data_IF_041704679112
#
_entry.id   IF_041704679112
#
_cell.length_a   1.000
_cell.length_b   1.000
_cell.length_c   1.000
_cell.angle_alpha   90.00
_cell.angle_beta   90.00
_cell.angle_gamma   90.00
#
_symmetry.space_group_name_H-M   'P 1'
#
loop_
_entity.id
_entity.type
_entity.pdbx_description
1 polymer ?
#
# COMPACT_ATOMS: atom_id res chain seq x y z
N UNK A 1 10.27 24.38 -6.51
CA UNK A 1 9.50 25.10 -5.08
C UNK A 1 8.78 26.34 -5.43
N UNK A 2 8.14 26.84 -6.25
CA UNK A 2 7.02 27.66 -6.38
C UNK A 2 5.43 27.05 -6.16
N UNK A 3 5.38 25.87 -6.60
CA UNK A 3 4.34 24.63 -6.71
C UNK A 3 4.14 24.17 -5.28
N UNK A 4 4.84 24.07 -4.51
CA UNK A 4 5.35 23.19 -3.14
C UNK A 4 4.75 24.46 -2.40
N UNK A 5 5.20 25.83 -2.39
CA UNK A 5 4.60 26.80 -1.69
C UNK A 5 3.07 27.42 -2.07
N UNK A 6 2.96 27.43 -2.97
CA UNK A 6 1.42 27.04 -3.49
C UNK A 6 0.43 25.90 -2.46
N UNK A 7 1.31 24.60 -2.74
CA UNK A 7 0.41 23.67 -1.85
C UNK A 7 0.12 23.49 -0.22
N UNK A 8 0.79 24.07 0.08
CA UNK A 8 1.17 24.98 1.70
C UNK A 8 0.14 25.30 2.08
N UNK A 9 0.10 26.96 1.52
CA UNK A 9 -0.54 27.81 1.14
C UNK A 9 -2.15 27.19 0.92
N UNK A 10 -2.30 26.13 0.01
CA UNK A 10 -3.73 25.35 -0.20
C UNK A 10 -4.16 24.95 1.22
N UNK A 11 -3.25 24.31 1.74
CA UNK A 11 -3.84 23.12 2.75
C UNK A 11 -3.80 23.91 4.11
N UNK A 12 -3.10 25.18 3.94
CA UNK A 12 -3.40 26.53 5.30
C UNK A 12 -4.71 27.00 5.08
N UNK A 13 -5.02 26.83 3.73
CA UNK A 13 -6.53 27.56 3.47
C UNK A 13 -7.61 26.59 3.35
N UNK A 14 -7.86 25.01 3.23
CA UNK A 14 -8.62 24.52 3.04
C UNK A 14 -8.92 24.55 4.94
N UNK A 15 -10.25 24.51 4.97
CA UNK A 15 -11.13 24.65 6.48
C UNK A 15 -10.94 23.35 7.13
N UNK A 16 -9.93 22.69 6.98
CA UNK A 16 -9.99 21.09 7.31
C UNK A 16 -9.57 21.59 8.57
N UNK A 17 -9.23 22.69 9.18
CA UNK A 17 -8.71 22.75 10.72
C UNK A 17 -9.59 23.11 11.24
N UNK A 18 -10.50 23.99 10.85
CA UNK A 18 -12.22 24.69 11.55
C UNK A 18 -12.55 23.21 11.47
N UNK A 19 -12.62 22.13 10.20
CA UNK A 19 -13.69 21.14 10.39
C UNK A 19 -13.28 20.17 11.09
N UNK A 20 -12.15 19.63 11.46
CA UNK A 20 -11.32 18.80 12.47
C UNK A 20 -12.00 19.70 14.00
N UNK A 21 -11.52 20.89 14.15
CA UNK A 21 -12.22 21.50 15.92
C UNK A 21 -13.56 21.40 15.33
N UNK A 22 -14.51 21.88 14.63
CA UNK A 22 -15.92 20.80 14.92
C UNK A 22 -16.20 19.98 15.04
N UNK A 23 -15.42 18.98 14.42
CA UNK A 23 -15.80 17.56 14.69
C UNK A 23 -15.37 17.00 15.83
N UNK A 24 -14.47 17.62 16.51
CA UNK A 24 -13.82 17.39 17.45
C UNK A 24 -14.24 17.97 18.95
N UNK A 25 -15.15 19.17 18.41
CA UNK A 25 -16.09 19.81 19.20
C UNK A 25 -17.31 19.40 19.17
N UNK A 26 -18.26 18.40 18.36
CA UNK A 26 -19.28 18.07 18.11
C UNK A 26 -19.30 16.77 19.19
N UNK A 27 -18.43 16.26 19.72
CA UNK A 27 -18.83 15.05 20.49
C UNK A 27 -19.12 14.92 21.74
N UNK A 28 -18.16 16.27 22.49
CA UNK A 28 -18.10 16.08 24.00
C UNK A 28 -18.97 16.72 24.73
N UNK A 29 -20.07 17.06 24.08
CA UNK A 29 -21.49 17.63 25.05
C UNK A 29 -22.01 16.90 25.58
N UNK A 30 -22.41 15.51 24.73
CA UNK A 30 -23.65 14.64 25.13
C UNK A 30 -22.90 12.93 25.76
N UNK A 31 -22.20 13.27 26.72
CA UNK A 31 -21.50 12.29 27.43
C UNK A 31 -21.00 12.06 29.02
N UNK A 32 -21.68 11.54 29.84
CA UNK A 32 -21.79 11.29 31.42
C UNK A 32 -21.33 10.10 31.50
N UNK A 33 -21.09 9.47 30.88
CA UNK A 33 -20.65 7.87 31.30
C UNK A 33 -19.58 7.31 30.84
N UNK A 34 -18.13 7.64 32.02
CA UNK A 34 -16.93 6.91 32.40
C UNK A 34 -16.07 5.96 31.56
N UNK A 35 -17.14 4.68 31.17
CA UNK A 35 -17.00 3.84 30.17
C UNK A 35 -17.01 3.79 28.79
N UNK A 36 -17.94 4.91 28.03
CA UNK A 36 -17.39 5.56 27.00
C UNK A 36 -16.40 6.21 26.52
N UNK A 37 -15.39 6.96 27.49
CA UNK A 37 -14.34 7.70 27.51
C UNK A 37 -13.49 7.16 26.73
N UNK A 38 -12.79 5.87 27.45
CA UNK A 38 -11.91 5.45 26.80
C UNK A 38 -11.86 4.74 24.88
N UNK A 39 -13.40 4.23 24.56
CA UNK A 39 -13.48 3.67 23.27
C UNK A 39 -13.42 4.93 22.45
N UNK A 40 -14.00 6.33 23.17
CA UNK A 40 -13.75 7.35 22.20
C UNK A 40 -12.33 7.81 21.67
N UNK A 41 -11.67 8.25 22.33
CA UNK A 41 -10.23 8.39 22.37
C UNK A 41 -9.39 7.36 21.48
N UNK A 42 -10.06 5.71 21.66
CA UNK A 42 -8.86 5.39 20.90
C UNK A 42 -9.77 5.54 19.04
N UNK A 43 -11.13 5.41 19.23
CA UNK A 43 -11.85 6.22 17.97
C UNK A 43 -11.13 7.17 17.21
N UNK A 44 -11.02 8.21 18.11
CA UNK A 44 -9.93 9.49 17.78
C UNK A 44 -8.38 9.61 17.85
N UNK A 45 -8.08 8.68 18.24
CA UNK A 45 -6.81 8.54 17.70
C UNK A 45 -6.42 7.55 16.37
N UNK A 46 -7.20 7.11 16.51
CA UNK A 46 -7.74 5.87 14.79
C UNK A 46 -7.46 6.72 13.67
N UNK A 47 -8.87 7.63 13.85
CA UNK A 47 -9.40 8.91 13.28
C UNK A 47 -8.17 9.56 12.85
N UNK A 48 -7.25 10.54 13.82
CA UNK A 48 -6.17 11.25 13.00
C UNK A 48 -5.23 10.73 12.54
N UNK A 49 -4.72 9.26 12.79
CA UNK A 49 -3.79 8.56 12.27
C UNK A 49 -3.75 8.30 10.75
N UNK A 50 -5.54 8.19 10.46
CA UNK A 50 -5.41 7.72 9.20
C UNK A 50 -5.90 8.70 7.84
N UNK A 51 -6.09 10.08 9.05
CA UNK A 51 -6.23 11.61 7.99
C UNK A 51 -4.31 11.82 7.74
N UNK A 52 -3.63 11.59 8.57
CA UNK A 52 -2.27 11.92 8.84
C UNK A 52 -1.48 10.72 7.74
N UNK A 53 -1.96 9.78 7.61
CA UNK A 53 -0.74 8.59 6.91
C UNK A 53 -1.46 9.28 5.48
N UNK A 54 -2.81 9.26 4.98
CA UNK A 54 -3.66 9.62 3.88
C UNK A 54 -3.19 11.17 3.43
N UNK A 55 -3.00 12.05 4.03
CA UNK A 55 -2.00 12.81 3.66
C UNK A 55 -0.61 12.87 3.02
N UNK A 56 -0.01 11.76 4.05
CA UNK A 56 1.23 11.21 2.99
C UNK A 56 1.33 10.44 2.39
N UNK A 57 0.62 9.65 2.17
CA UNK A 57 0.44 8.88 0.76
C UNK A 57 0.33 9.77 -0.16
N UNK A 58 -0.88 10.86 0.13
CA UNK A 58 -1.07 11.38 -1.50
C UNK A 58 -0.16 12.61 -1.50
N UNK A 59 0.67 13.43 -0.97
CA UNK A 59 1.70 14.20 -0.77
C UNK A 59 2.85 13.15 -1.49
N UNK A 60 3.23 12.27 -0.92
CA UNK A 60 4.10 11.53 -1.86
C UNK A 60 3.74 11.32 -3.02
N UNK A 61 2.38 10.75 -3.16
CA UNK A 61 2.36 10.50 -4.45
C UNK A 61 2.28 11.51 -5.38
N UNK A 62 1.81 12.51 -5.18
CA UNK A 62 2.17 14.28 -5.84
C UNK A 62 3.24 14.72 -6.54
N UNK A 63 4.31 13.97 -5.37
CA UNK A 63 5.94 14.36 -5.48
C UNK A 63 6.24 13.18 -6.36
N UNK A 64 6.08 11.86 -6.54
CA UNK A 64 6.49 10.68 -7.19
C UNK A 64 5.58 11.07 -8.40
N UNK A 65 4.61 11.05 -9.18
CA UNK A 65 3.71 12.05 -10.11
C UNK A 65 4.27 13.10 -10.84
N UNK A 66 4.62 14.24 -9.94
CA UNK A 66 5.67 15.31 -10.91
C UNK A 66 7.11 14.67 -11.23
N UNK A 67 7.26 14.26 -11.08
CA UNK A 67 8.93 13.39 -11.19
C UNK A 67 8.90 12.55 -12.41
N UNK A 68 8.05 11.62 -12.06
CA UNK A 68 7.32 10.56 -13.34
C UNK A 68 7.38 11.70 -14.39
N UNK A 69 6.21 12.56 -14.49
CA UNK A 69 5.51 13.03 -15.66
C UNK A 69 7.36 14.14 -16.32
N UNK A 70 7.91 14.53 -15.42
CA UNK A 70 9.36 15.88 -15.59
C UNK A 70 10.29 14.80 -16.89
N UNK A 71 10.31 13.20 -16.24
CA UNK A 71 11.15 12.14 -16.36
C UNK A 71 10.62 11.77 -17.97
N UNK A 72 9.06 11.51 -18.46
CA UNK A 72 8.73 10.95 -19.29
C UNK A 72 8.83 12.33 -20.33
N UNK A 73 8.48 13.49 -20.09
CA UNK A 73 9.03 14.91 -21.23
C UNK A 73 10.32 14.57 -21.68
N UNK A 74 11.43 14.40 -20.79
CA UNK A 74 12.87 14.40 -21.04
C UNK A 74 13.85 13.49 -21.79
N UNK A 75 12.98 12.29 -21.63
CA UNK A 75 13.32 10.83 -22.31
C UNK A 75 13.20 10.34 -23.15
N UNK A 76 13.25 10.26 -24.11
CA UNK A 76 12.88 9.55 -25.68
C UNK A 76 13.05 8.17 -26.27
N UNK A 77 13.43 7.21 -25.38
CA UNK A 77 13.69 5.88 -25.42
C UNK A 77 13.01 5.19 -23.61
N UNK A 78 11.64 4.93 -23.99
CA UNK A 78 11.02 3.91 -23.03
C UNK A 78 11.44 2.70 -23.01
N UNK A 79 11.76 1.64 -21.86
CA UNK A 79 12.10 0.28 -21.11
C UNK A 79 10.65 -0.06 -21.21
N UNK A 80 10.23 -1.24 -22.19
CA UNK A 80 8.97 -1.81 -22.08
C UNK A 80 9.03 -2.42 -20.79
N UNK A 81 7.55 -1.83 -20.32
CA UNK A 81 7.12 -2.07 -18.72
C UNK A 81 7.23 -1.19 -17.42
N UNK A 82 8.23 -0.33 -17.71
CA UNK A 82 9.00 0.67 -16.99
C UNK A 82 7.52 1.76 -16.56
N UNK A 83 6.97 2.36 -17.81
CA UNK A 83 5.93 3.06 -17.33
C UNK A 83 4.74 2.79 -16.68
N UNK A 84 4.01 1.30 -16.73
CA UNK A 84 3.41 0.87 -16.49
C UNK A 84 3.84 0.09 -14.89
N UNK A 85 4.58 -0.10 -14.50
CA UNK A 85 4.95 -0.15 -13.15
C UNK A 85 4.87 1.37 -12.34
N UNK A 86 5.11 2.42 -12.97
CA UNK A 86 5.38 3.90 -12.74
C UNK A 86 3.77 3.97 -12.22
N UNK A 87 2.72 3.94 -13.31
CA UNK A 87 1.71 4.39 -12.97
C UNK A 87 0.94 3.04 -12.55
N UNK A 88 1.30 1.70 -11.73
CA UNK A 88 0.61 0.96 -11.28
C UNK A 88 0.79 1.46 -9.47
N UNK A 89 2.36 1.98 -9.43
CA UNK A 89 2.84 2.44 -8.27
C UNK A 89 1.98 3.90 -7.86
N UNK A 90 1.79 4.45 -8.87
CA UNK A 90 1.45 6.10 -8.62
C UNK A 90 -0.26 5.89 -8.18
N UNK A 91 -0.86 4.75 -8.72
CA UNK A 91 -2.28 4.57 -8.88
C UNK A 91 -2.42 3.76 -7.25
N UNK A 92 -1.74 2.73 -6.87
CA UNK A 92 -2.05 2.12 -5.62
C UNK A 92 -1.69 3.21 -3.94
N UNK A 93 -0.40 4.12 -4.57
CA UNK A 93 -0.13 5.00 -3.73
C UNK A 93 -1.34 6.43 -3.46
N UNK A 94 -2.31 6.42 -4.64
CA UNK A 94 -3.53 7.26 -3.99
C UNK A 94 -4.49 6.73 -3.70
N UNK A 95 -4.60 5.38 -4.24
CA UNK A 95 -5.79 4.23 -4.08
C UNK A 95 -6.00 4.44 -2.49
N UNK A 96 -3.91 4.26 -1.83
CA UNK A 96 -4.21 4.19 -0.40
C UNK A 96 -4.75 5.74 0.61
N UNK A 97 -4.13 6.04 -0.38
CA UNK A 97 -4.52 7.50 0.58
C UNK A 97 -5.57 8.13 0.63
N UNK A 98 -6.07 7.45 -0.51
CA UNK A 98 -7.75 8.05 -0.66
C UNK A 98 -8.64 6.92 0.18
N UNK A 99 -8.22 5.66 0.42
CA UNK A 99 -8.53 4.69 1.27
C UNK A 99 -8.84 5.07 2.71
N UNK A 100 -7.57 5.82 3.21
CA UNK A 100 -7.50 6.13 4.38
C UNK A 100 -8.34 7.42 4.70
N UNK A 101 -8.37 8.36 3.70
CA UNK A 101 -8.86 9.52 3.99
C UNK A 101 -10.43 8.95 3.90
N UNK A 102 -11.19 7.72 3.40
CA UNK A 102 -12.66 7.16 3.33
C UNK A 102 -12.28 6.92 4.89
N UNK A 103 -11.56 5.96 5.01
CA UNK A 103 -12.14 5.27 6.61
C UNK A 103 -11.88 6.45 7.72
N UNK A 104 -11.04 7.70 7.88
CA UNK A 104 -11.21 8.62 8.19
C UNK A 104 -12.77 9.62 8.33
N UNK A 105 -13.06 9.95 7.13
CA UNK A 105 -14.28 10.41 6.77
C UNK A 105 -15.00 9.55 7.26
N UNK A 106 -15.48 8.34 7.46
CA UNK A 106 -16.35 7.38 8.18
C UNK A 106 -16.85 7.60 9.27
N UNK A 107 -15.26 7.24 9.90
CA UNK A 107 -15.43 7.43 11.59
C UNK A 107 -15.40 8.72 11.89
N UNK A 108 -15.32 9.96 11.19
CA UNK A 108 -16.13 11.34 11.74
C UNK A 108 -17.36 11.82 11.47
N UNK A 109 -17.82 10.94 10.37
CA UNK A 109 -19.35 11.00 10.07
C UNK A 109 -20.07 10.10 10.94
N UNK A 110 -19.74 9.13 11.22
CA UNK A 110 -20.88 7.91 11.58
C UNK A 110 -19.63 7.35 13.15
N UNK A 111 -19.64 8.21 13.92
CA UNK A 111 -18.75 7.33 15.34
C UNK A 111 -19.91 6.71 15.93
N UNK A 112 -19.38 5.43 15.44
CA UNK A 112 -20.72 4.30 15.67
C UNK A 112 -21.58 4.66 17.55
N UNK A 113 -22.53 4.99 17.30
CA UNK A 113 -23.50 5.25 18.64
C UNK A 113 -23.80 3.88 18.72
N UNK A 114 -24.20 3.32 20.02
CA UNK A 114 -24.09 2.25 20.40
C UNK A 114 -25.83 2.26 19.78
N UNK A 115 -25.68 0.65 19.36
CA UNK A 115 -26.81 0.38 18.06
C UNK A 115 -26.96 0.96 17.13
N UNK A 116 -26.20 1.39 16.17
CA UNK A 116 -25.93 1.61 14.60
C UNK A 116 -24.64 1.42 14.32
N UNK A 117 -23.99 0.05 14.58
CA UNK A 117 -22.79 -0.58 14.10
C UNK A 117 -22.96 -1.07 12.75
N UNK A 118 -24.24 -0.92 12.47
CA UNK A 118 -24.41 -1.62 11.09
C UNK A 118 -23.86 -1.01 9.90
N UNK A 119 -23.70 0.27 9.79
CA UNK A 119 -23.11 0.40 8.56
C UNK A 119 -21.67 0.49 8.65
N UNK A 120 -20.94 0.60 9.44
CA UNK A 120 -19.31 0.43 9.51
C UNK A 120 -19.25 -0.82 9.28
N UNK A 121 -19.84 -1.82 10.36
CA UNK A 121 -19.52 -3.43 10.12
C UNK A 121 -19.25 -3.66 8.64
N UNK A 122 -20.59 -3.01 7.79
CA UNK A 122 -20.64 -3.26 6.29
C UNK A 122 -20.07 -2.72 5.27
N UNK A 123 -19.66 -1.24 5.72
CA UNK A 123 -19.09 -0.61 4.25
C UNK A 123 -17.66 -0.29 4.95
N UNK A 124 -16.95 -0.94 6.52
CA UNK A 124 -15.78 -0.28 6.59
C UNK A 124 -14.39 -0.99 5.72
N UNK A 125 -15.07 -2.21 4.95
CA UNK A 125 -13.62 -2.88 4.14
C UNK A 125 -14.05 -2.21 3.08
N UNK A 126 -14.82 -1.55 2.33
CA UNK A 126 -14.42 -0.83 0.61
C UNK A 126 -13.34 -0.06 0.81
N UNK A 127 -12.79 0.97 2.17
CA UNK A 127 -11.84 2.12 2.73
C UNK A 127 -10.43 1.23 2.53
N UNK A 128 -11.04 0.18 3.40
CA UNK A 128 -10.56 -0.71 4.38
C UNK A 128 -9.52 -1.84 2.89
N UNK A 129 -10.13 -2.67 2.27
CA UNK A 129 -10.37 -3.83 1.89
C UNK A 129 -9.64 -3.39 0.13
N UNK A 130 -10.17 -2.21 -0.86
CA UNK A 130 -10.08 -1.98 -1.41
C UNK A 130 -8.48 -1.64 -2.18
N UNK A 131 -7.86 -0.85 -0.98
CA UNK A 131 -6.96 -0.52 -1.43
C UNK A 131 -5.71 -1.47 -0.98
N UNK A 132 -5.87 -2.22 -0.46
CA UNK A 132 -5.26 -3.95 -0.19
C UNK A 132 -4.97 -4.17 -2.00
N UNK A 133 -6.26 -4.93 -2.16
CA UNK A 133 -6.41 -5.20 -3.72
C UNK A 133 -5.68 -4.39 -4.88
N UNK A 134 -5.53 -3.23 -4.91
CA UNK A 134 -4.87 -2.10 -5.32
C UNK A 134 -3.44 -2.19 -5.47
N UNK A 135 -2.90 -2.06 -4.34
CA UNK A 135 -1.35 -2.64 -3.60
C UNK A 135 -0.66 -3.82 -4.39
N UNK A 136 -1.54 -5.14 -3.86
CA UNK A 136 -1.20 -5.90 -4.57
C UNK A 136 -0.69 -6.16 -6.18
N UNK A 137 -1.96 -5.64 -6.71
CA UNK A 137 -1.83 -5.56 -8.05
C UNK A 137 -1.09 -4.79 -8.52
N UNK A 138 -0.95 -3.30 -8.04
CA UNK A 138 1.13 -2.70 -8.17
C UNK A 138 2.25 -3.43 -7.71
N UNK A 139 2.59 -4.45 -6.52
CA UNK A 139 3.49 -4.97 -6.33
C UNK A 139 3.25 -6.01 -7.21
N UNK A 140 2.81 -6.96 -7.95
CA UNK A 140 2.83 -7.50 -8.85
C UNK A 140 3.35 -6.65 -10.25
N UNK A 141 2.77 -5.49 -10.88
CA UNK A 141 3.71 -5.13 -11.91
C UNK A 141 5.16 -4.38 -11.33
N UNK A 142 5.01 -3.74 -10.05
CA UNK A 142 6.09 -3.51 -9.79
C UNK A 142 7.56 -4.74 -10.27
N UNK A 143 7.10 -5.83 -9.20
CA UNK A 143 8.24 -6.94 -8.96
C UNK A 143 8.25 -7.17 -10.48
N UNK A 144 7.13 -7.84 -11.07
CA UNK A 144 7.87 -8.34 -12.23
C UNK A 144 8.53 -7.20 -13.64
N UNK A 145 8.27 -5.73 -13.53
CA UNK A 145 8.90 -5.12 -14.28
C UNK A 145 10.82 -5.16 -14.18
N UNK A 146 10.74 -5.37 -12.74
CA UNK A 146 11.49 -5.49 -12.21
C UNK A 146 12.82 -6.70 -12.42
N UNK A 147 12.18 -7.97 -12.43
CA UNK A 147 12.31 -9.04 -13.15
C UNK A 147 12.67 -9.17 -14.57
N UNK A 148 12.10 -7.68 -15.59
CA UNK A 148 12.38 -8.69 -16.95
C UNK A 148 13.63 -7.52 -16.68
N UNK A 149 14.01 -6.22 -16.51
CA UNK A 149 15.30 -5.64 -16.33
C UNK A 149 16.19 -6.65 -15.85
N UNK A 150 16.49 -7.20 -15.02
CA UNK A 150 17.19 -7.91 -14.15
C UNK A 150 17.72 -8.97 -15.35
N UNK A 151 16.87 -9.78 -16.07
CA UNK A 151 16.92 -10.18 -16.72
C UNK A 151 17.75 -10.10 -17.88
N UNK A 152 17.05 -8.98 -19.00
CA UNK A 152 17.66 -8.37 -19.96
C UNK A 152 18.65 -7.81 -19.89
N UNK A 153 19.77 -7.54 -18.37
CA UNK A 153 20.67 -6.67 -18.18
C UNK A 153 21.81 -8.02 -17.64
N UNK A 154 21.37 -9.25 -17.36
CA UNK A 154 22.28 -10.34 -17.05
C UNK A 154 22.14 -11.84 -18.04
N UNK A 155 21.04 -11.93 -18.86
CA UNK A 155 21.20 -13.00 -19.75
C UNK A 155 21.13 -12.56 -21.58
N UNK A 156 21.85 -13.00 -21.87
CA UNK A 156 21.36 -13.27 -23.54
C UNK A 156 21.05 -13.31 -24.70
N UNK A 157 19.73 -14.80 -24.14
CA UNK A 157 18.75 -15.47 -24.04
C UNK A 157 17.13 -14.99 -23.40
N UNK A 158 17.13 -13.71 -22.90
CA UNK A 158 16.27 -13.55 -22.25
C UNK A 158 14.69 -13.34 -22.62
N UNK A 159 14.34 -13.43 -23.47
CA UNK A 159 13.19 -13.36 -24.90
C UNK A 159 11.93 -14.12 -24.20
N UNK A 160 12.77 -15.94 -23.69
CA UNK A 160 11.87 -16.79 -23.48
C UNK A 160 11.19 -16.35 -21.84
N UNK A 161 12.03 -16.28 -21.02
CA UNK A 161 11.97 -15.59 -19.35
C UNK A 161 10.63 -14.72 -19.46
N UNK A 162 10.88 -13.48 -20.42
CA UNK A 162 10.47 -12.44 -20.41
C UNK A 162 8.80 -12.80 -20.88
N UNK A 163 8.43 -13.32 -22.28
CA UNK A 163 7.32 -13.61 -22.42
C UNK A 163 6.30 -14.45 -21.25
N UNK A 164 7.03 -15.10 -21.07
CA UNK A 164 6.90 -16.36 -19.55
C UNK A 164 5.91 -15.56 -18.31
N UNK A 165 7.03 -14.87 -18.11
CA UNK A 165 6.95 -13.86 -16.92
C UNK A 165 5.60 -13.22 -16.99
N UNK A 166 5.76 -12.76 -18.68
CA UNK A 166 3.88 -11.77 -18.52
C UNK A 166 2.63 -12.32 -18.48
N UNK A 167 2.59 -13.37 -18.61
CA UNK A 167 1.40 -14.48 -19.13
C UNK A 167 1.69 -14.68 -17.02
N UNK A 168 2.52 -15.23 -16.41
CA UNK A 168 2.56 -15.14 -15.03
C UNK A 168 1.63 -13.89 -14.30
N UNK A 169 2.43 -13.09 -14.77
CA UNK A 169 1.95 -11.49 -14.15
C UNK A 169 0.57 -11.11 -14.54
N UNK A 170 -0.03 -11.91 -15.89
CA UNK A 170 -1.14 -11.05 -16.16
C UNK A 170 -2.44 -12.36 -15.38
N UNK A 171 -2.17 -13.56 -15.71
CA UNK A 171 -2.80 -14.84 -14.41
C UNK A 171 -2.82 -14.18 -12.91
N UNK A 172 -2.04 -13.72 -12.25
CA UNK A 172 -2.19 -13.12 -10.89
C UNK A 172 -2.62 -12.00 -10.95
N UNK A 173 -2.77 -11.09 -11.94
CA UNK A 173 -3.72 -9.91 -11.77
C UNK A 173 -5.20 -10.55 -12.04
N UNK A 174 -5.58 -10.74 -13.01
CA UNK A 174 -6.34 -11.49 -13.45
C UNK A 174 -7.31 -12.39 -12.18
N UNK A 175 -6.67 -13.25 -11.70
CA UNK A 175 -6.70 -13.76 -10.22
C UNK A 175 -6.86 -12.54 -9.11
N UNK A 176 -6.11 -11.63 -8.68
CA UNK A 176 -6.68 -10.63 -7.34
C UNK A 176 -8.08 -9.83 -7.90
N UNK A 177 -8.11 -10.05 -9.22
CA UNK A 177 -9.12 -9.65 -9.91
C UNK A 177 -10.83 -10.23 -9.73
N UNK A 178 -10.42 -11.57 -9.73
CA UNK A 178 -11.41 -12.25 -9.43
C UNK A 178 -11.64 -12.15 -8.05
N UNK A 179 -10.87 -12.67 -7.10
CA UNK A 179 -11.02 -12.21 -5.24
C UNK A 179 -11.88 -11.39 -5.24
N UNK A 180 -11.23 -9.75 -5.56
CA UNK A 180 -11.68 -8.66 -5.49
C UNK A 180 -13.14 -8.81 -5.85
N UNK A 181 -14.01 -9.23 -6.91
CA UNK A 181 -15.21 -9.40 -7.47
C UNK A 181 -16.12 -10.45 -6.09
N UNK A 182 -15.66 -11.61 -6.03
CA UNK A 182 -16.08 -12.30 -4.79
C UNK A 182 -16.33 -11.59 -3.62
N UNK A 183 -15.41 -10.99 -3.54
CA UNK A 183 -15.28 -9.98 -1.93
C UNK A 183 -16.67 -8.98 -1.99
N UNK A 184 -16.94 -8.04 -3.23
CA UNK A 184 -17.87 -7.67 -3.81
C UNK A 184 -19.14 -8.44 -3.35
N UNK A 185 -19.34 -9.02 -3.68
CA UNK A 185 -20.75 -9.99 -4.30
C UNK A 185 -20.94 -10.16 -2.93
N UNK A 186 -20.09 -10.76 -2.22
CA UNK A 186 -20.08 -11.36 -0.83
C UNK A 186 -20.62 -10.36 0.52
N UNK A 187 -19.92 -8.94 0.06
CA UNK A 187 -20.58 -7.93 0.89
C UNK A 187 -21.59 -7.51 0.99
N UNK A 188 -22.43 -7.80 -0.41
CA UNK A 188 -23.82 -7.42 -0.78
C UNK A 188 -24.71 -8.40 -0.54
N UNK A 189 -23.99 -9.56 -0.33
CA UNK A 189 -25.03 -10.83 0.11
C UNK A 189 -24.93 -11.24 1.32
N UNK A 190 -23.95 -11.27 2.12
CA UNK A 190 -23.63 -11.92 3.49
C UNK A 190 -24.25 -11.03 4.32
N UNK A 191 -24.57 -11.71 5.32
CA UNK A 191 -24.19 -10.95 7.06
C UNK A 191 -22.89 -10.47 7.08
N UNK A 192 -22.60 -9.11 7.35
CA UNK A 192 -21.60 -8.52 8.07
C UNK A 192 -19.85 -9.37 8.53
N UNK A 193 -20.66 -10.06 9.78
CA UNK A 193 -19.80 -10.55 10.45
C UNK A 193 -18.95 -12.22 9.68
N UNK A 194 -20.37 -12.66 8.61
CA UNK A 194 -19.25 -13.75 8.03
C UNK A 194 -18.69 -13.28 6.84
N UNK A 195 -18.94 -11.97 6.21
CA UNK A 195 -18.64 -11.50 5.08
C UNK A 195 -17.18 -10.68 5.61
N UNK A 196 -16.79 -10.74 6.54
CA UNK A 196 -15.38 -9.96 7.35
C UNK A 196 -14.45 -11.34 7.59
N UNK A 197 -15.02 -12.40 8.22
CA UNK A 197 -14.12 -13.50 7.62
C UNK A 197 -13.97 -13.91 6.49
N UNK A 198 -14.84 -13.85 5.58
CA UNK A 198 -14.63 -14.47 4.09
C UNK A 198 -13.54 -13.51 3.68
N UNK A 199 -13.31 -11.86 3.63
CA UNK A 199 -12.83 -11.25 3.28
C UNK A 199 -11.32 -11.53 3.54
N UNK A 200 -11.20 -11.60 5.02
CA UNK A 200 -9.93 -12.05 5.50
C UNK A 200 -9.11 -13.02 5.02
N UNK A 201 -9.79 -14.16 4.53
CA UNK A 201 -9.19 -15.47 4.58
C UNK A 201 -8.79 -14.87 2.73
N UNK A 202 -10.00 -14.37 1.88
CA UNK A 202 -9.74 -14.15 0.42
C UNK A 202 -8.49 -13.21 0.72
N UNK A 203 -7.88 -12.37 1.48
CA UNK A 203 -6.90 -11.28 1.68
C UNK A 203 -5.41 -12.08 2.13
N UNK A 204 -5.64 -13.00 2.93
CA UNK A 204 -4.72 -13.85 3.18
C UNK A 204 -4.43 -14.71 2.09
N UNK A 205 -5.11 -15.66 1.24
CA UNK A 205 -4.88 -16.28 0.45
C UNK A 205 -4.42 -15.43 -0.94
N UNK A 206 -4.98 -14.59 -1.05
CA UNK A 206 -4.13 -13.49 -2.31
C UNK A 206 -2.60 -13.58 -1.94
N UNK A 207 -2.40 -12.38 -0.57
CA UNK A 207 -0.78 -12.30 -0.41
C UNK A 207 -0.25 -13.61 -0.39
N UNK A 208 -0.33 -14.62 0.29
CA UNK A 208 0.58 -15.86 0.20
C UNK A 208 0.50 -16.49 -1.04
N UNK A 209 -0.22 -16.41 -2.12
CA UNK A 209 -0.50 -16.70 -3.55
C UNK A 209 1.28 -15.84 -3.83
N UNK A 210 0.48 -14.36 -4.04
CA UNK A 210 1.73 -13.61 -4.33
C UNK A 210 3.07 -13.86 -3.84
N UNK A 211 3.31 -13.77 -2.46
CA UNK A 211 4.61 -14.46 -1.85
C UNK A 211 4.71 -15.69 -2.38
N UNK A 212 4.72 -16.75 -2.67
CA UNK A 212 5.17 -17.85 -2.99
C UNK A 212 5.62 -17.72 -4.52
N UNK A 213 4.93 -16.92 -5.46
CA UNK A 213 5.32 -16.91 -6.81
C UNK A 213 6.65 -15.89 -6.66
N UNK A 214 6.64 -14.25 -5.94
CA UNK A 214 7.89 -13.76 -5.82
C UNK A 214 9.21 -14.41 -5.33
N UNK A 215 8.96 -15.10 -4.49
CA UNK A 215 10.07 -16.18 -4.03
C UNK A 215 10.66 -16.59 -5.13
N UNK A 216 10.02 -17.87 -5.72
CA UNK A 216 10.08 -18.62 -6.69
C UNK A 216 11.01 -18.01 -7.78
N UNK A 217 10.67 -16.36 -8.19
CA UNK A 217 11.21 -16.03 -9.24
C UNK A 217 12.55 -15.01 -8.33
N UNK A 218 12.27 -14.68 -7.23
CA UNK A 218 13.57 -14.42 -6.51
C UNK A 218 14.82 -15.27 -6.41
N UNK A 219 14.10 -16.48 -6.26
CA UNK A 219 15.19 -17.46 -5.88
C UNK A 219 15.97 -17.47 -7.76
N UNK A 220 15.36 -17.57 -8.69
CA UNK A 220 15.97 -17.53 -9.95
C UNK A 220 16.84 -16.65 -10.24
N UNK A 221 16.38 -15.42 -10.30
CA UNK A 221 17.29 -13.99 -9.94
C UNK A 221 18.34 -14.06 -9.42
N UNK A 222 18.29 -14.72 -7.90
CA UNK A 222 19.88 -14.72 -7.52
C UNK A 222 20.37 -15.92 -7.53
N UNK A 223 20.14 -16.55 -8.32
CA UNK A 223 21.24 -17.64 -9.22
C UNK A 223 21.95 -16.42 -10.85
N UNK A 224 21.05 -15.57 -11.22
CA UNK A 224 21.91 -14.86 -11.68
C UNK A 224 23.34 -13.82 -11.38
N UNK A 225 23.76 -13.64 -9.95
CA UNK A 225 24.41 -12.24 -9.49
C UNK A 225 25.47 -13.24 -9.67
N UNK A 226 26.56 -13.21 -10.01
CA UNK A 226 27.97 -13.64 -9.67
C UNK A 226 28.49 -13.19 -8.18
N UNK A 227 28.43 -12.40 -7.58
CA UNK A 227 28.62 -12.33 -6.53
C UNK A 227 27.43 -12.15 -5.52
N UNK A 228 26.85 -12.68 -4.58
CA UNK A 228 25.92 -13.22 -3.73
C UNK A 228 25.48 -12.09 -2.65
N UNK A 229 26.65 -10.59 -2.63
CA UNK A 229 26.33 -10.02 -1.96
C UNK A 229 27.25 -8.26 -2.73
N UNK A 230 26.62 -7.57 -3.84
CA UNK A 230 27.35 -6.76 -4.34
C UNK A 230 27.83 -5.62 -3.43
N UNK A 231 28.33 -4.43 -3.09
CA UNK A 231 28.17 -3.31 -2.30
C UNK A 231 27.02 -2.44 -2.32
N UNK A 232 26.64 -1.82 -1.20
CA UNK A 232 25.39 -0.97 -0.71
C UNK A 232 25.11 0.11 -1.97
N UNK A 233 26.41 0.44 -2.05
CA UNK A 233 26.56 1.60 -3.54
C UNK A 233 25.88 1.16 -5.07
N UNK A 234 26.11 -0.19 -5.06
CA UNK A 234 25.45 -1.15 -6.17
C UNK A 234 24.03 -1.01 -6.90
N UNK A 235 23.73 -0.70 -7.50
CA UNK A 235 22.07 -0.42 -8.52
C UNK A 235 21.65 -2.11 -7.44
N UNK A 236 22.30 -3.20 -8.47
CA UNK A 236 21.43 -4.70 -8.05
C UNK A 236 21.68 -5.21 -6.62
N UNK A 237 22.27 -4.17 -5.46
CA UNK A 237 21.90 -4.54 -3.74
C UNK A 237 20.88 -3.45 -3.90
N UNK A 238 20.37 -2.56 -3.71
CA UNK A 238 19.37 -1.77 -3.95
C UNK A 238 17.93 -2.45 -4.42
N UNK A 239 18.08 -3.22 -5.85
CA UNK A 239 16.90 -3.93 -6.44
C UNK A 239 16.39 -5.10 -5.33
N UNK A 240 17.56 -5.69 -5.42
CA UNK A 240 17.44 -6.91 -4.45
C UNK A 240 16.61 -6.08 -2.66
N UNK A 241 17.10 -5.64 -2.22
CA UNK A 241 16.46 -4.90 -0.78
C UNK A 241 15.04 -4.70 -1.41
N UNK A 242 14.95 -3.77 -2.25
CA UNK A 242 12.91 -3.68 -3.00
C UNK A 242 12.35 -4.77 -2.95
N UNK A 243 12.98 -5.63 -3.34
CA UNK A 243 12.16 -7.40 -3.70
C UNK A 243 12.43 -8.14 -2.24
N UNK A 244 13.60 -8.08 -1.58
CA UNK A 244 12.97 -8.29 -0.04
C UNK A 244 12.25 -7.87 0.47
N UNK A 245 12.31 -6.58 0.24
CA UNK A 245 11.07 -6.09 1.67
C UNK A 245 9.70 -6.01 0.72
N UNK A 246 9.43 -5.90 -0.55
CA UNK A 246 8.10 -6.59 -1.24
C UNK A 246 7.66 -7.97 -0.45
N UNK A 247 8.15 -9.12 -0.49
CA UNK A 247 8.36 -10.15 -0.02
C UNK A 247 7.67 -10.25 1.32
N UNK A 248 8.94 -9.67 2.73
CA UNK A 248 8.58 -9.56 3.94
C UNK A 248 7.21 -8.87 3.75
N UNK A 249 7.30 -7.50 3.09
CA UNK A 249 5.55 -7.40 3.36
C UNK A 249 4.58 -8.55 2.92
N UNK A 250 4.96 -8.91 1.62
CA UNK A 250 3.51 -9.97 1.79
C UNK A 250 3.01 -11.39 2.38
N UNK A 251 4.55 -11.10 3.79
CA UNK A 251 4.38 -12.12 5.01
C UNK A 251 3.55 -11.30 5.87
N UNK A 252 3.98 -10.14 6.23
CA UNK A 252 3.70 -9.31 7.19
C UNK A 252 2.06 -9.45 7.49
N UNK A 253 1.86 -9.06 6.40
CA UNK A 253 0.14 -8.75 5.94
C UNK A 253 -0.58 -9.94 6.55
N UNK A 254 -0.72 -10.84 5.76
CA UNK A 254 -1.25 -12.40 6.44
C UNK A 254 -1.57 -12.30 7.90
N UNK A 255 0.02 -12.65 7.83
CA UNK A 255 -0.05 -13.06 9.68
C UNK A 255 -0.88 -11.25 10.54
N UNK A 256 -0.70 -9.87 10.21
CA UNK A 256 -1.66 -9.00 10.60
C UNK A 256 -3.11 -9.50 10.89
N UNK A 257 -3.37 -9.68 9.31
CA UNK A 257 -4.86 -10.06 9.14
C UNK A 257 -5.28 -11.20 9.90
N UNK A 258 -4.55 -12.30 9.92
CA UNK A 258 -4.53 -13.57 11.03
C UNK A 258 -4.96 -13.33 12.74
N UNK A 259 -3.99 -12.62 13.12
CA UNK A 259 -4.15 -11.93 14.08
C UNK A 259 -5.36 -11.08 14.41
N UNK A 260 -5.88 -10.25 13.41
CA UNK A 260 -6.75 -9.55 14.05
C UNK A 260 -8.18 -10.10 13.42
N UNK A 261 -8.41 -11.62 12.95
CA UNK A 261 -9.58 -11.82 12.49
C UNK A 261 -9.31 -13.41 13.57
N UNK A 262 -8.75 -14.06 14.48
CA UNK A 262 -8.30 -14.88 15.12
C UNK A 262 -8.64 -14.59 16.57
N UNK A 263 -7.90 -12.95 17.14
CA UNK A 263 -7.38 -12.75 17.85
C UNK A 263 -7.72 -11.63 18.58
N UNK A 264 -9.04 -10.91 17.98
CA UNK A 264 -9.50 -9.64 18.16
C UNK A 264 -10.62 -9.55 17.80
N UNK A 265 -11.37 -10.81 16.86
CA UNK A 265 -12.55 -10.68 16.75
C UNK A 265 -13.16 -12.21 17.28
N UNK A 266 -13.07 -12.50 18.52
CA UNK A 266 -13.83 -13.66 19.14
C UNK A 266 -15.34 -13.36 19.07
N UNK A 267 -15.72 -14.38 18.59
CA UNK A 267 -17.34 -14.31 18.92
C UNK A 267 -18.34 -13.63 20.08
N UNK A 268 -17.38 -14.03 21.18
CA UNK A 268 -17.81 -13.96 23.03
C UNK A 268 -17.12 -12.66 23.34
N UNK A 269 -16.51 -11.23 23.00
CA UNK A 269 -16.54 -10.10 23.46
C UNK A 269 -16.72 -9.24 23.33
N UNK A 270 -17.53 -8.48 23.82
CA UNK A 270 -17.65 -7.22 23.46
C UNK A 270 -17.15 -6.62 22.25
N UNK A 271 -18.17 -5.94 21.26
CA UNK A 271 -17.36 -5.57 19.76
C UNK A 271 -16.94 -3.98 19.88
N UNK A 272 -16.53 -3.72 21.31
CA UNK A 272 -15.44 -2.82 21.79
C UNK A 272 -13.71 -3.27 20.92
N UNK A 273 -13.60 -4.17 21.26
CA UNK A 273 -12.43 -4.80 20.64
C UNK A 273 -11.32 -4.06 19.78
N UNK A 274 -12.10 -3.63 18.58
CA UNK A 274 -11.49 -3.09 17.10
C UNK A 274 -11.33 -1.62 17.14
N UNK A 275 -11.28 -1.04 18.54
CA UNK A 275 -11.23 -0.11 18.82
C UNK A 275 -10.38 0.24 19.96
N UNK A 276 -9.56 -0.84 20.35
CA UNK A 276 -8.52 -1.23 21.36
C UNK A 276 -7.61 -0.30 21.18
N UNK A 277 -6.65 0.55 22.20
CA UNK A 277 -5.11 0.84 21.89
C UNK A 277 -4.36 -0.13 21.08
N UNK A 278 -4.51 -1.37 22.21
CA UNK A 278 -3.57 -2.10 21.27
C UNK A 278 -4.03 -3.16 19.73
N UNK A 279 -4.99 -2.44 19.37
CA UNK A 279 -5.42 -3.04 17.85
C UNK A 279 -4.84 -1.50 16.64
N UNK A 280 -5.06 -0.35 17.33
CA UNK A 280 -4.31 0.35 17.21
C UNK A 280 -2.80 0.29 16.91
N UNK A 281 -2.13 0.13 18.05
CA UNK A 281 -0.63 -0.48 17.84
C UNK A 281 -0.33 -1.13 16.71
N UNK A 282 -0.47 -2.58 16.88
CA UNK A 282 -0.59 -3.58 15.99
C UNK A 282 -0.57 -2.85 14.15
N UNK A 283 -1.77 -2.27 14.15
CA UNK A 283 -2.00 -1.36 13.07
C UNK A 283 -0.72 -0.39 12.36
N UNK A 284 -0.89 0.34 13.76
CA UNK A 284 0.71 1.23 13.37
C UNK A 284 2.21 0.79 12.44
N UNK A 285 1.74 -0.57 13.52
CA UNK A 285 3.56 -0.93 13.27
C UNK A 285 2.89 -1.77 11.85
N UNK A 286 1.95 -2.38 11.30
CA UNK A 286 1.04 -2.79 10.18
C UNK A 286 1.64 -1.76 9.25
N UNK A 287 0.83 -0.79 9.13
CA UNK A 287 1.38 0.54 7.62
C UNK A 287 2.34 0.29 8.03
N UNK A 288 3.60 1.14 8.77
CA UNK A 288 4.82 1.29 8.75
C UNK A 288 5.29 -0.12 7.70
N UNK A 289 5.17 -1.00 8.18
CA UNK A 289 6.24 -2.17 7.80
C UNK A 289 6.08 -2.62 6.08
N UNK A 290 4.42 -2.87 6.18
CA UNK A 290 3.88 -3.19 5.06
C UNK A 290 3.63 -2.13 3.97
N UNK A 291 3.78 -1.21 4.43
CA UNK A 291 3.16 -0.12 3.70
C UNK A 291 4.22 0.97 3.26
N UNK A 292 4.55 1.42 3.94
CA UNK A 292 5.16 2.80 4.77
C UNK A 292 7.02 2.51 4.01
N UNK A 293 7.35 1.33 4.55
CA UNK A 293 8.82 0.77 4.20
C UNK A 293 8.81 0.70 2.37
N UNK A 294 7.93 -0.23 2.00
CA UNK A 294 7.93 -1.08 0.53
C UNK A 294 7.55 0.26 -0.10
N UNK A 295 6.66 1.23 -0.22
CA UNK A 295 6.44 2.18 -0.70
C UNK A 295 7.50 3.37 -0.82
N UNK A 296 8.26 3.69 0.21
CA UNK A 296 9.18 4.68 0.92
C UNK A 296 10.23 4.24 -0.26
N UNK A 297 10.89 3.00 -0.07
CA UNK A 297 12.17 2.23 -0.30
C UNK A 297 12.24 2.37 -1.73
N UNK A 298 10.74 2.48 -2.72
CA UNK A 298 10.73 2.37 -4.31
C UNK A 298 11.29 3.83 -4.46
N UNK A 299 10.07 4.75 -3.77
CA UNK A 299 10.64 5.84 -4.17
C UNK A 299 11.16 6.68 -3.76
N UNK A 300 12.31 6.44 -2.83
CA UNK A 300 14.04 7.12 -2.19
C UNK A 300 14.50 6.67 -3.61
N UNK A 301 14.59 5.03 -3.53
CA UNK A 301 15.39 4.42 -4.39
C UNK A 301 15.46 5.50 -6.00
N UNK A 302 14.05 5.71 -6.27
CA UNK A 302 13.94 6.57 -7.83
C UNK A 302 14.42 8.55 -7.71
N UNK A 303 13.83 8.74 -6.56
CA UNK A 303 14.49 10.16 -5.91
C UNK A 303 16.26 10.19 -6.46
N UNK A 304 16.82 9.54 -5.50
CA UNK A 304 17.79 9.31 -5.26
C UNK A 304 18.66 8.85 -6.56
N UNK A 305 18.20 7.95 -7.52
CA UNK A 305 18.44 7.96 -8.82
C UNK A 305 18.88 8.89 -9.94
N UNK A 306 17.82 9.90 -9.74
CA UNK A 306 17.64 11.23 -10.44
C UNK A 306 18.74 11.93 -10.11
N UNK A 307 19.30 12.40 -8.85
CA UNK A 307 20.20 13.19 -9.12
C UNK A 307 21.82 12.37 -9.53
N UNK A 308 22.06 11.74 -10.15
CA UNK A 308 23.12 10.87 -10.16
C UNK A 308 23.98 11.77 -11.78
N UNK A 309 22.89 12.13 -12.26
CA UNK A 309 23.15 12.27 -13.65
C UNK A 309 24.50 12.47 -14.47
N UNK A 310 25.70 12.27 -13.99
CA UNK A 310 26.96 13.14 -13.87
C UNK A 310 28.31 12.28 -14.65
N UNK A 311 27.90 10.97 -14.14
CA UNK A 311 28.79 10.28 -15.12
C UNK A 311 28.55 9.03 -16.12
N UNK A 312 29.59 9.49 -17.43
CA UNK A 312 28.99 8.31 -18.67
C UNK A 312 29.44 7.46 -18.84
N UNK A 313 29.58 6.50 -17.60
CA UNK A 313 29.81 4.77 -17.45
C UNK A 313 28.45 4.20 -17.43
N UNK A 314 27.34 5.26 -16.94
CA UNK A 314 26.13 4.58 -16.19
C UNK A 314 25.14 4.22 -16.51
N UNK A 315 24.98 3.87 -18.02
CA UNK A 315 23.78 3.30 -18.93
C UNK A 315 23.05 2.35 -18.63
N UNK A 316 23.85 1.76 -17.65
CA UNK A 316 23.63 0.03 -16.49
C UNK A 316 23.14 0.65 -15.70
N UNK A 317 23.93 1.59 -14.39
CA UNK A 317 23.55 2.12 -13.40
C UNK A 317 22.01 2.96 -13.56
N UNK A 318 22.23 3.89 -14.54
CA UNK A 318 20.92 4.62 -14.95
C UNK A 318 19.53 3.74 -15.05
N UNK A 319 19.92 2.54 -16.16
CA UNK A 319 18.93 1.36 -16.50
C UNK A 319 18.85 1.11 -14.74
N UNK A 320 18.97 0.54 -13.77
CA UNK A 320 18.88 -0.31 -12.66
C UNK A 320 18.22 1.27 -12.08
N UNK A 321 18.65 2.30 -11.56
CA UNK A 321 18.07 3.23 -10.96
C UNK A 321 16.88 4.10 -12.05
N UNK A 322 16.54 3.48 -12.67
CA UNK A 322 15.05 4.12 -13.60
C UNK A 322 14.38 2.78 -14.17
N UNK A 323 14.43 1.05 -14.32
CA UNK A 323 13.68 0.70 -14.29
C UNK A 323 12.61 0.23 -13.42
#
# INVERSE_FOLDING_TARGET
>A
MYLFKRLIKFIDRMSLFNFFEQCLKMNITDFQNESHLYVYSDIKATFVTDFIFAALFIIFGIIYLLFTIRQTCEEKGEVEGQFEAQISYITAVFCKGLGLFITGLFLAIRTPKPGNHDFWDRYSVLPGGIPGYVTAIAYCFIFFSWCSVCFDSLEKDSVKFYSRSKWVLMTLISLVCVFFTISIICMLTINPETFHKVEATIAILRDLIIFFLFSLYLRRIFKLFEEPCPGWSSPETKLLFICITLIVSLIIRPISIGIYTLWIYPPNHDKRSEFATTYLIIYLIEILITEIVPIGSIGITRLTGSMQKTAKSEDVAQFLAIS
#
